data_IF_219405796477
#
_entry.id   IF_219405796477
#
_cell.length_a   1.000
_cell.length_b   1.000
_cell.length_c   1.000
_cell.angle_alpha   90.00
_cell.angle_beta   90.00
_cell.angle_gamma   90.00
#
_symmetry.space_group_name_H-M   'P 1'
#
loop_
_entity.id
_entity.type
_entity.pdbx_description
1 polymer ?
#
# COMPACT_ATOMS: atom_id res chain seq x y z
N UNK A 1 -12.34 8.51 17.94
CA UNK A 1 -11.10 7.70 17.91
C UNK A 1 -10.43 7.17 17.26
N UNK A 2 -9.57 6.81 16.79
CA UNK A 2 -8.93 5.99 15.47
C UNK A 2 -9.02 4.67 15.74
N UNK A 3 -9.46 3.77 14.72
CA UNK A 3 -9.44 2.35 15.01
C UNK A 3 -8.27 1.78 14.74
N UNK A 4 -8.07 0.66 15.84
CA UNK A 4 -6.88 -0.32 15.79
C UNK A 4 -6.65 -1.14 14.45
N UNK A 5 -5.53 -0.58 13.65
CA UNK A 5 -5.23 -1.51 12.33
C UNK A 5 -4.61 -2.67 12.78
N UNK A 6 -5.09 -3.44 12.17
CA UNK A 6 -4.69 -5.15 12.49
C UNK A 6 -4.49 -5.86 10.79
N UNK A 7 -3.14 -6.62 11.18
CA UNK A 7 -3.47 -7.34 9.42
C UNK A 7 -4.81 -8.61 9.66
N UNK A 8 -5.51 -9.70 8.89
CA UNK A 8 -5.68 -10.65 9.60
C UNK A 8 -5.44 -11.91 9.92
N UNK A 9 -4.33 -11.82 10.48
CA UNK A 9 -3.64 -12.86 11.85
C UNK A 9 -3.77 -12.18 12.24
N UNK A 10 -4.75 -10.75 13.12
CA UNK A 10 -4.93 -10.65 14.41
C UNK A 10 -3.39 -9.49 14.57
N UNK A 11 -2.12 -9.23 14.25
CA UNK A 11 -1.18 -8.84 14.56
C UNK A 11 -0.97 -7.01 14.22
N UNK A 12 -0.33 -6.56 14.85
CA UNK A 12 -0.18 -5.20 14.59
C UNK A 12 0.58 -4.61 13.04
N UNK A 13 -0.64 -3.97 12.32
CA UNK A 13 -0.09 -3.72 11.15
C UNK A 13 1.68 -2.80 11.13
N UNK A 14 2.33 -3.02 10.09
CA UNK A 14 3.43 -2.55 10.30
C UNK A 14 4.47 -3.27 10.64
N UNK A 15 4.07 -4.53 11.46
CA UNK A 15 4.96 -5.42 12.16
C UNK A 15 5.18 -6.61 11.32
N UNK A 16 5.62 -6.77 10.46
CA UNK A 16 6.35 -7.86 10.32
C UNK A 16 7.02 -8.92 11.03
N UNK A 17 7.17 -10.29 11.06
CA UNK A 17 7.71 -10.82 12.41
C UNK A 17 9.66 -10.59 11.51
N UNK A 18 9.91 -9.26 12.61
CA UNK A 18 10.99 -9.26 12.40
C UNK A 18 11.72 -7.79 11.43
N UNK A 19 10.97 -7.40 10.50
CA UNK A 19 10.93 -6.44 9.75
C UNK A 19 10.04 -5.23 9.99
N UNK A 20 9.94 -4.27 10.77
CA UNK A 20 8.98 -2.64 10.90
C UNK A 20 9.73 -2.16 9.49
N UNK A 21 8.22 -2.00 9.05
CA UNK A 21 8.63 -1.02 7.45
C UNK A 21 8.66 0.72 8.43
N UNK A 22 10.38 1.24 7.72
CA UNK A 22 10.30 2.56 8.31
C UNK A 22 10.02 3.38 7.26
N UNK A 23 9.53 4.77 7.82
CA UNK A 23 9.08 6.12 7.36
C UNK A 23 10.60 6.14 6.47
N UNK A 24 11.98 6.27 6.56
CA UNK A 24 13.20 6.76 6.54
C UNK A 24 13.42 5.69 5.48
N UNK A 25 14.15 6.77 4.54
CA UNK A 25 14.58 5.48 3.19
C UNK A 25 15.57 4.62 3.40
N UNK A 26 16.48 5.41 4.72
CA UNK A 26 17.66 4.29 4.83
C UNK A 26 17.88 3.37 5.42
N UNK A 27 16.12 3.60 6.26
CA UNK A 27 16.09 1.96 6.80
C UNK A 27 15.38 0.96 6.40
N UNK A 28 14.18 1.06 5.06
CA UNK A 28 13.11 0.83 4.31
C UNK A 28 13.20 1.35 2.96
N UNK A 29 14.43 1.04 1.93
CA UNK A 29 14.24 1.46 1.07
C UNK A 29 12.81 1.93 -0.15
N UNK A 30 12.76 2.55 -1.01
CA UNK A 30 11.82 2.89 -1.26
C UNK A 30 11.13 2.06 -2.05
N UNK A 31 11.20 1.15 -2.54
CA UNK A 31 11.34 -0.45 -3.46
C UNK A 31 10.33 -1.32 -2.04
N UNK A 32 10.77 -1.44 -1.01
CA UNK A 32 10.77 -2.28 0.18
C UNK A 32 9.47 -1.70 0.66
N UNK A 33 9.40 -0.13 0.69
CA UNK A 33 8.31 0.58 1.61
C UNK A 33 7.39 0.20 0.23
N UNK A 34 7.12 0.65 -0.82
CA UNK A 34 5.89 0.21 -2.43
C UNK A 34 5.72 -1.33 -2.25
N UNK A 35 6.98 -2.36 -1.70
CA UNK A 35 6.41 -3.23 -1.78
C UNK A 35 5.55 -4.00 -0.72
N UNK A 36 5.69 -3.21 0.31
CA UNK A 36 4.99 -3.44 1.59
C UNK A 36 3.48 -3.24 1.01
N UNK A 37 2.91 -2.12 0.55
CA UNK A 37 1.92 -2.04 0.38
C UNK A 37 1.28 -3.11 -1.05
N UNK A 38 2.27 -3.12 -2.23
CA UNK A 38 1.50 -4.45 -2.80
C UNK A 38 1.33 -5.06 -2.95
N UNK A 39 2.19 -5.70 -1.60
CA UNK A 39 1.60 -7.16 -0.77
C UNK A 39 0.29 -7.40 0.36
N UNK A 40 -0.43 -5.97 0.03
CA UNK A 40 -1.81 -5.89 1.07
C UNK A 40 -2.31 -7.58 0.50
N UNK A 41 -3.55 -7.75 1.28
CA UNK A 41 -4.31 -8.55 0.93
C UNK A 41 -5.69 -7.84 0.46
N UNK A 42 -6.19 -8.57 -0.80
CA UNK A 42 -7.43 -7.87 -1.27
C UNK A 42 -8.64 -7.59 -0.21
N UNK A 43 -8.97 -8.34 0.79
CA UNK A 43 -9.65 -7.98 2.16
C UNK A 43 -9.84 -6.75 3.17
N UNK A 44 -8.31 -6.52 2.95
CA UNK A 44 -7.46 -5.20 3.89
C UNK A 44 -7.70 -4.08 2.45
N UNK A 45 -7.69 -4.11 1.41
CA UNK A 45 -7.45 -3.17 0.61
C UNK A 45 -8.22 -1.91 1.25
N UNK A 46 -9.88 -2.28 1.09
CA UNK A 46 -10.51 -0.94 1.12
C UNK A 46 -10.63 -0.41 2.23
N UNK A 47 -9.78 -0.87 3.56
CA UNK A 47 -9.91 -0.31 4.57
C UNK A 47 -8.41 0.23 4.99
N UNK A 48 -7.41 0.09 3.85
CA UNK A 48 -5.89 0.58 3.89
C UNK A 48 -5.93 1.59 3.00
N UNK A 49 -6.56 1.84 1.94
CA UNK A 49 -6.97 2.98 1.11
C UNK A 49 -8.01 4.11 1.65
N UNK A 50 -8.65 3.50 2.55
CA UNK A 50 -9.68 4.70 3.84
C UNK A 50 -8.81 5.24 4.18
N UNK A 51 -7.65 4.68 4.81
CA UNK A 51 -6.84 4.96 6.04
C UNK A 51 -5.24 5.63 5.79
N UNK A 52 -5.00 5.30 4.88
CA UNK A 52 -3.66 5.92 4.48
C UNK A 52 -3.53 6.55 2.99
N UNK A 53 -4.79 7.06 2.38
CA UNK A 53 -4.50 8.16 1.64
C UNK A 53 -5.90 8.89 1.42
N UNK A 54 -5.70 10.04 0.78
CA UNK A 54 -6.97 10.89 0.92
C UNK A 54 -7.48 10.18 -0.50
N UNK A 55 -7.67 9.70 -1.44
CA UNK A 55 -8.69 9.08 -2.33
C UNK A 55 -9.92 8.90 -1.58
N UNK A 56 -10.93 9.76 -3.06
CA UNK A 56 -12.36 9.98 -2.63
C UNK A 56 -13.18 8.28 -2.40
N UNK A 57 -14.15 8.64 -1.20
CA UNK A 57 -14.91 7.26 -1.26
C UNK A 57 -15.24 6.46 -2.15
N UNK A 58 -15.74 7.06 -3.30
CA UNK A 58 -16.64 6.70 -4.44
C UNK A 58 -15.63 6.12 -5.32
N UNK A 59 -14.47 6.85 -5.63
CA UNK A 59 -13.26 6.09 -6.32
C UNK A 59 -12.82 4.99 -5.76
N UNK A 60 -12.54 4.92 -4.33
CA UNK A 60 -12.18 2.93 -3.77
C UNK A 60 -13.60 2.74 -4.26
N UNK A 61 -14.92 2.90 -3.86
CA UNK A 61 -15.65 1.83 -4.25
C UNK A 61 -15.60 1.34 -5.09
N UNK A 62 -15.54 2.44 -6.36
CA UNK A 62 -15.79 1.48 -7.75
C UNK A 62 -14.12 0.62 -8.24
N UNK A 63 -13.30 1.43 -7.34
CA UNK A 63 -11.61 0.76 -8.09
C UNK A 63 -12.14 -0.95 -7.10
N UNK A 64 -12.73 -0.62 -6.40
CA UNK A 64 -12.81 -1.92 -5.46
C UNK A 64 -13.35 -2.88 -6.16
N UNK A 65 -14.60 -2.42 -6.85
CA UNK A 65 -15.56 -3.39 -7.64
C UNK A 65 -14.91 -3.88 -9.11
N UNK A 66 -14.37 -3.00 -10.04
CA UNK A 66 -13.48 -2.83 -10.55
C UNK A 66 -12.29 -4.31 -10.29
N UNK A 67 -11.54 -3.98 -8.89
CA UNK A 67 -10.87 -5.32 -8.93
C UNK A 67 -11.33 -6.70 -8.60
N UNK A 68 -12.90 -6.75 -7.64
CA UNK A 68 -13.16 -8.15 -8.29
C UNK A 68 -13.46 -8.58 -9.02
N UNK A 69 -14.17 -8.02 -10.09
CA UNK A 69 -13.84 -8.44 -11.43
C UNK A 69 -12.98 -8.65 -12.59
N UNK A 70 -11.77 -8.40 -11.55
CA UNK A 70 -10.40 -8.40 -12.36
C UNK A 70 -9.44 -8.38 -11.32
N UNK A 71 -9.03 -9.22 -10.13
CA UNK A 71 -8.15 -9.08 -9.01
C UNK A 71 -6.73 -9.59 -9.42
N UNK A 72 -6.60 -10.34 -10.91
CA UNK A 72 -5.49 -10.15 -11.35
C UNK A 72 -4.35 -8.86 -11.67
N UNK A 73 -4.97 -7.62 -11.96
CA UNK A 73 -4.68 -6.80 -12.22
C UNK A 73 -4.09 -5.68 -10.98
N UNK A 74 -4.93 -6.51 -9.81
CA UNK A 74 -4.40 -5.91 -8.63
C UNK A 74 -4.33 -4.51 -8.71
N UNK A 75 -5.22 -3.42 -9.36
CA UNK A 75 -5.70 -2.03 -9.42
C UNK A 75 -5.47 -1.88 -7.69
N UNK A 76 -6.10 -1.98 -7.31
CA UNK A 76 -5.93 -1.30 -5.37
C UNK A 76 -4.48 -1.11 -5.04
N UNK A 77 -3.80 -2.34 -5.09
CA UNK A 77 -2.58 -2.90 -4.93
C UNK A 77 -1.61 -1.82 -5.25
N UNK A 78 -1.70 -1.57 -6.57
CA UNK A 78 -0.43 -0.58 -6.91
C UNK A 78 -0.73 1.09 -6.80
N UNK A 79 -2.67 1.28 -6.39
CA UNK A 79 -2.80 2.73 -5.99
C UNK A 79 -2.91 2.96 -4.78
N UNK A 80 -2.85 2.16 -3.76
CA UNK A 80 -2.43 1.77 -2.45
C UNK A 80 -0.98 2.41 -2.43
N UNK A 81 -0.37 1.48 -3.40
CA UNK A 81 1.39 1.78 -3.10
C UNK A 81 1.95 3.25 -3.58
N UNK A 82 0.99 3.29 -4.72
CA UNK A 82 1.17 4.79 -5.52
C UNK A 82 1.11 5.91 -4.50
N UNK A 83 0.09 5.83 -4.05
CA UNK A 83 -0.20 6.92 -2.75
C UNK A 83 0.65 7.07 -1.84
N UNK A 84 0.40 5.72 -1.32
CA UNK A 84 1.68 6.20 0.14
C UNK A 84 2.85 6.02 0.55
N UNK A 85 3.66 5.55 -0.77
CA UNK A 85 5.08 5.86 -1.23
C UNK A 85 4.78 7.64 -1.88
N UNK A 86 4.13 8.04 -2.84
CA UNK A 86 4.20 9.36 -3.07
C UNK A 86 4.12 10.21 -2.14
N UNK A 87 3.00 10.17 -0.82
CA UNK A 87 2.83 11.08 0.19
C UNK A 87 4.15 10.90 1.19
N UNK A 88 4.91 9.84 1.43
CA UNK A 88 5.78 9.67 2.21
C UNK A 88 7.56 9.97 1.75
N UNK A 89 7.44 9.44 0.39
CA UNK A 89 8.99 9.63 -0.21
C UNK A 89 9.02 10.90 -1.52
N UNK A 90 7.85 11.21 -2.20
CA UNK A 90 7.94 11.84 -2.93
C UNK A 90 8.35 12.09 -4.26
N UNK A 91 7.76 12.77 -5.36
CA UNK A 91 7.54 11.83 -6.73
C UNK A 91 8.83 10.98 -7.29
N UNK A 92 10.10 11.80 -7.16
CA UNK A 92 11.12 10.65 -7.19
C UNK A 92 11.53 9.45 -6.30
N UNK A 93 11.46 9.20 -5.42
CA UNK A 93 11.00 8.00 -4.82
C UNK A 93 10.32 7.11 -4.65
N UNK A 94 8.80 7.49 -5.87
CA UNK A 94 7.61 6.89 -5.77
C UNK A 94 8.68 6.42 -7.55
N UNK A 95 9.20 7.47 -8.59
CA UNK A 95 9.93 6.69 -9.45
C UNK A 95 10.83 6.08 -9.10
N UNK A 96 11.93 5.92 -8.57
CA UNK A 96 12.69 4.80 -8.26
C UNK A 96 12.01 3.72 -7.52
N UNK A 97 11.22 3.51 -7.08
CA UNK A 97 10.39 2.42 -6.21
C UNK A 97 9.44 1.91 -7.68
N UNK A 98 9.11 2.30 -8.68
CA UNK A 98 8.22 1.76 -9.77
C UNK A 98 9.54 1.09 -10.40
N UNK A 99 10.52 2.14 -10.84
CA UNK A 99 11.19 1.63 -11.63
C UNK A 99 12.08 0.01 -11.34
N UNK A 100 12.26 0.04 -10.20
CA UNK A 100 13.20 -1.33 -9.36
C UNK A 100 11.95 -2.15 -9.50
N UNK A 101 10.57 -2.02 -9.54
CA UNK A 101 9.88 -2.88 -9.53
C UNK A 101 9.25 -3.30 -10.78
N UNK A 102 9.45 -3.00 -11.99
CA UNK A 102 9.36 -3.19 -13.52
C UNK A 102 10.65 -4.31 -13.57
N UNK A 103 12.21 -3.86 -13.15
CA UNK A 103 13.18 -4.91 -13.66
C UNK A 103 13.11 -5.94 -12.77
N UNK A 104 12.97 -6.15 -11.37
CA UNK A 104 12.88 -7.51 -10.83
C UNK A 104 11.36 -8.15 -10.96
#
# INVERSE_FOLDING_TARGET
VLPLVRNESGHKFGKSAGNAVWLRAAKTSHFDFYQFWMRAQDAQLATLLKAFTFEPLDTIAQMMEEHKAQPQLRIPHRRLAELATLLVRGEKGLEEAQETTRVL
#
